data_IF_249254096928
#
_entry.id   IF_249254096928
#
_cell.length_a   1.000
_cell.length_b   1.000
_cell.length_c   1.000
_cell.angle_alpha   90.00
_cell.angle_beta   90.00
_cell.angle_gamma   90.00
#
_symmetry.space_group_name_H-M   'P 1'
#
loop_
_entity.id
_entity.type
_entity.pdbx_description
1 polymer ?
#
# COMPACT_ATOMS: atom_id res chain seq x y z
N UNK A 1 13.85 10.08 -0.07
CA UNK A 1 13.60 9.07 -1.27
C UNK A 1 12.50 8.86 -1.96
N UNK A 2 12.48 8.76 -2.90
CA UNK A 2 11.33 8.54 -3.88
C UNK A 2 9.88 7.81 -3.46
N UNK A 3 8.96 8.80 -2.91
CA UNK A 3 7.80 7.85 -2.47
C UNK A 3 7.28 6.53 -3.55
N UNK A 4 7.29 7.05 -4.44
CA UNK A 4 7.07 5.71 -5.39
C UNK A 4 7.66 4.67 -5.36
N UNK A 5 8.76 4.44 -5.36
CA UNK A 5 10.05 3.89 -5.18
C UNK A 5 10.01 2.86 -3.95
N UNK A 6 9.72 3.38 -2.61
CA UNK A 6 9.77 3.41 -1.57
C UNK A 6 8.43 2.36 -1.17
N UNK A 7 7.03 2.83 -1.96
CA UNK A 7 6.14 1.87 -1.88
C UNK A 7 6.33 0.44 -2.82
N UNK A 8 6.81 0.69 -3.96
CA UNK A 8 7.13 -0.65 -4.63
C UNK A 8 8.12 -1.08 -3.85
N UNK A 9 9.68 -0.49 -3.38
CA UNK A 9 10.26 -1.78 -2.68
C UNK A 9 8.99 -2.44 -1.58
N UNK A 10 8.01 -1.80 -0.62
CA UNK A 10 7.25 -1.95 0.36
C UNK A 10 6.61 -3.13 0.15
N UNK A 11 5.60 -3.18 -1.05
CA UNK A 11 4.96 -4.07 -1.72
C UNK A 11 5.57 -5.79 -2.05
N UNK A 12 6.73 -5.02 -3.33
CA UNK A 12 7.62 -6.86 -3.33
C UNK A 12 7.66 -6.94 -2.45
N UNK A 13 8.34 -6.59 -0.78
CA UNK A 13 8.47 -7.96 0.08
C UNK A 13 7.43 -8.58 0.66
N UNK A 14 6.08 -8.15 0.13
CA UNK A 14 4.58 -9.06 0.34
C UNK A 14 4.73 -10.42 -0.59
N UNK A 15 4.77 -11.16 0.45
CA UNK A 15 4.66 -13.11 -0.55
C UNK A 15 3.02 -12.81 -1.29
N UNK A 16 2.31 -12.85 -0.14
CA UNK A 16 0.80 -12.28 -0.77
C UNK A 16 0.67 -11.75 -1.61
N UNK A 17 -0.13 -12.64 -2.48
CA UNK A 17 -0.38 -11.58 -4.46
C UNK A 17 -1.50 -10.20 -3.64
N UNK A 18 -2.31 -10.25 -3.01
CA UNK A 18 -3.45 -9.31 -2.45
C UNK A 18 -3.24 -8.20 -2.31
N UNK A 19 -1.99 -8.62 -0.58
CA UNK A 19 -1.54 -7.47 0.37
C UNK A 19 -0.31 -6.43 -0.93
N UNK A 20 0.35 -7.33 -1.92
CA UNK A 20 1.17 -6.71 -2.71
C UNK A 20 0.24 -6.09 -3.67
N UNK A 21 -0.85 -6.42 -4.62
CA UNK A 21 -1.52 -5.71 -5.12
C UNK A 21 -1.92 -4.22 -4.61
N UNK A 22 -2.96 -4.64 -3.32
CA UNK A 22 -2.77 -3.38 -2.39
C UNK A 22 -2.12 -2.41 -1.61
N UNK A 23 -0.87 -2.81 -1.20
CA UNK A 23 0.16 -1.93 -1.24
C UNK A 23 -0.02 -0.93 -2.43
N UNK A 24 0.21 -1.64 -3.92
CA UNK A 24 0.44 -0.44 -4.42
C UNK A 24 -0.38 0.07 -5.00
N UNK A 25 -2.02 -0.37 -5.16
CA UNK A 25 -2.89 0.79 -5.56
C UNK A 25 -3.35 1.77 -4.23
N UNK A 26 -3.26 1.20 -3.22
CA UNK A 26 -3.76 2.42 -2.37
C UNK A 26 -2.52 2.80 -2.09
N UNK A 27 -1.21 2.87 -2.70
CA UNK A 27 0.08 3.88 -1.86
C UNK A 27 -0.32 4.90 -3.33
N UNK A 28 -0.26 4.27 -4.44
CA UNK A 28 -0.48 4.94 -5.92
C UNK A 28 -1.68 6.06 -5.60
N UNK A 29 -2.68 5.46 -5.20
CA UNK A 29 -3.69 6.05 -5.35
C UNK A 29 -3.58 7.83 -4.18
N UNK A 30 -3.07 7.02 -2.93
CA UNK A 30 -2.08 7.95 -1.81
C UNK A 30 -1.49 8.71 -2.70
N UNK A 31 -0.42 8.85 -3.47
CA UNK A 31 0.14 9.39 -3.60
C UNK A 31 -0.02 10.10 -4.33
N UNK A 32 -0.69 10.19 -5.64
CA UNK A 32 -1.41 10.75 -6.64
C UNK A 32 -2.37 11.80 -6.18
N UNK A 33 -3.10 11.59 -4.80
CA UNK A 33 -4.36 12.45 -4.59
C UNK A 33 -5.38 11.91 -5.20
N UNK A 34 -5.76 10.56 -5.27
CA UNK A 34 -6.68 9.88 -5.76
C UNK A 34 -7.30 9.02 -4.32
N UNK A 35 -8.54 9.08 -4.64
CA UNK A 35 -9.44 7.69 -3.78
C UNK A 35 -8.86 6.60 -4.10
N UNK A 36 -8.24 5.58 -2.97
CA UNK A 36 -7.85 4.33 -2.56
C UNK A 36 -9.07 3.21 -3.09
N UNK A 37 -8.37 2.06 -3.51
CA UNK A 37 -9.22 1.14 -4.10
C UNK A 37 -9.61 0.78 -2.23
N UNK A 38 -11.34 0.58 -2.25
CA UNK A 38 -11.41 -1.02 -1.23
C UNK A 38 -10.52 -2.19 -1.38
N UNK A 39 -10.26 -2.58 0.08
CA UNK A 39 -9.45 -3.44 0.07
C UNK A 39 -9.80 -5.09 -0.31
N UNK A 40 -9.41 -5.49 -1.34
CA UNK A 40 -9.65 -6.56 -1.89
C UNK A 40 -10.14 -7.99 -0.95
N UNK A 41 -11.19 -8.58 -1.39
CA UNK A 41 -11.48 -9.59 -0.47
C UNK A 41 -10.52 -11.04 -0.19
N UNK A 42 -9.98 -10.99 -0.74
CA UNK A 42 -9.11 -12.19 -0.65
C UNK A 42 -7.78 -11.42 1.06
N UNK A 43 -8.14 -10.20 0.77
CA UNK A 43 -6.96 -9.37 2.24
C UNK A 43 -8.23 -9.60 3.84
N UNK A 44 -7.85 -10.12 4.91
CA UNK A 44 -8.18 -10.35 5.86
C UNK A 44 -8.26 -8.57 6.34
N UNK A 45 -9.50 -8.20 7.60
CA UNK A 45 -9.15 -6.75 7.89
C UNK A 45 -8.04 -6.51 8.28
N UNK A 46 -7.53 -6.88 9.53
CA UNK A 46 -6.42 -6.72 9.86
C UNK A 46 -4.85 -6.64 8.50
N UNK A 47 -5.24 -7.59 7.87
CA UNK A 47 -3.96 -7.34 6.70
C UNK A 47 -3.97 -6.64 5.67
N UNK A 48 -5.33 -5.47 5.66
CA UNK A 48 -5.14 -4.73 5.10
C UNK A 48 -4.81 -3.52 5.71
N UNK A 49 -5.52 -3.28 7.06
CA UNK A 49 -4.84 -2.34 8.18
C UNK A 49 -3.68 -1.82 8.61
N UNK A 50 -2.33 -2.78 8.41
CA UNK A 50 -1.39 -3.62 8.66
C UNK A 50 -0.70 -2.51 7.20
N UNK A 51 -1.59 -2.85 5.90
CA UNK A 51 -0.50 -2.34 4.40
C UNK A 51 -1.07 -0.80 4.48
N UNK A 52 -2.15 0.02 5.19
CA UNK A 52 -2.55 1.37 5.48
C UNK A 52 -1.75 1.51 6.53
N UNK A 53 -1.67 1.54 7.04
CA UNK A 53 -0.96 2.14 8.64
C UNK A 53 1.00 2.31 7.54
N UNK A 54 1.74 1.09 6.71
CA UNK A 54 2.48 1.23 6.57
C UNK A 54 2.70 2.62 5.40
N UNK A 55 2.04 2.04 4.48
CA UNK A 55 2.23 2.99 3.21
C UNK A 55 1.80 4.80 3.93
N UNK A 56 1.18 4.75 5.11
CA UNK A 56 0.85 6.01 5.09
C UNK A 56 1.95 6.66 5.70
N UNK A 57 2.76 5.70 6.45
CA UNK A 57 4.37 6.13 7.36
C UNK A 57 5.23 6.21 6.04
N UNK A 58 4.88 5.71 5.28
CA UNK A 58 6.06 5.69 4.18
C UNK A 58 5.68 6.95 3.64
N UNK A 59 4.51 7.73 3.32
CA UNK A 59 3.58 8.67 2.54
C UNK A 59 4.45 10.12 3.68
N UNK A 60 4.21 9.84 5.01
CA UNK A 60 4.58 10.83 6.12
C UNK A 60 6.19 11.06 6.46
N UNK A 61 7.32 10.12 6.48
CA UNK A 61 8.37 10.24 6.46
C UNK A 61 9.34 10.79 5.32
N UNK A 62 8.81 10.65 3.76
CA UNK A 62 9.44 10.92 2.53
C UNK A 62 9.06 12.59 2.45
#
# INVERSE_FOLDING_TARGET
>A
MDKQKAIRKYANTRKNSDKRWYAMTYGMALLHGHTPPNRPQGLSYMGGQAVEMEIRDILREG
#
